data_IF_465353112139
#
_entry.id   IF_465353112139
#
_cell.length_a   1.000
_cell.length_b   1.000
_cell.length_c   1.000
_cell.angle_alpha   90.00
_cell.angle_beta   90.00
_cell.angle_gamma   90.00
#
_symmetry.space_group_name_H-M   'P 1'
#
loop_
_entity.id
_entity.type
_entity.pdbx_description
1 polymer ?
#
# COMPACT_ATOMS: atom_id res chain seq x y z
N UNK A 1 29.50 20.05 -23.37
CA UNK A 1 27.86 19.78 -23.74
C UNK A 1 27.29 19.60 -22.15
N UNK A 2 26.01 19.99 -21.65
CA UNK A 2 25.87 20.09 -20.41
C UNK A 2 25.11 18.99 -20.19
N UNK A 3 24.89 17.65 -20.30
CA UNK A 3 24.02 17.02 -19.86
C UNK A 3 22.82 17.69 -19.60
N UNK A 4 21.81 17.50 -20.11
CA UNK A 4 20.54 17.75 -19.39
C UNK A 4 20.38 17.18 -17.83
N UNK A 5 19.38 16.93 -16.86
CA UNK A 5 18.93 16.49 -15.40
C UNK A 5 18.33 15.63 -16.08
N UNK A 6 18.44 14.05 -16.04
CA UNK A 6 17.40 12.95 -16.58
C UNK A 6 16.15 13.55 -15.71
N UNK A 7 14.92 13.20 -15.86
CA UNK A 7 13.73 12.80 -15.57
C UNK A 7 14.01 12.00 -14.23
N UNK A 8 13.23 12.13 -13.29
CA UNK A 8 12.88 11.39 -12.26
C UNK A 8 12.99 10.06 -12.28
N UNK A 9 11.67 9.32 -13.39
CA UNK A 9 10.86 8.47 -13.70
C UNK A 9 12.56 8.49 -14.69
N UNK A 10 13.24 8.68 -15.72
CA UNK A 10 13.81 8.26 -16.58
C UNK A 10 15.39 8.15 -15.68
N UNK A 11 15.89 8.46 -14.42
CA UNK A 11 17.08 7.93 -13.71
C UNK A 11 15.94 6.80 -12.97
N UNK A 12 14.91 6.72 -12.52
CA UNK A 12 14.57 5.82 -11.76
C UNK A 12 14.45 4.03 -12.61
N UNK A 13 14.42 4.33 -13.88
CA UNK A 13 14.08 3.47 -14.93
C UNK A 13 16.04 2.74 -15.32
N UNK A 14 16.79 3.83 -15.64
CA UNK A 14 18.09 3.47 -15.79
C UNK A 14 18.40 2.87 -15.03
N UNK A 15 18.47 3.28 -13.61
CA UNK A 15 18.94 2.66 -12.42
C UNK A 15 18.23 1.10 -12.48
N UNK A 16 17.20 1.11 -12.12
CA UNK A 16 16.25 -0.43 -12.32
C UNK A 16 16.94 -1.22 -13.14
N UNK A 17 16.73 -0.76 -14.36
CA UNK A 17 17.11 -1.59 -16.01
C UNK A 17 18.93 -1.80 -15.65
N UNK A 18 19.03 -1.08 -15.20
CA UNK A 18 20.90 -1.12 -15.13
C UNK A 18 21.28 -1.86 -14.45
N UNK A 19 20.71 -2.58 -13.11
CA UNK A 19 21.63 -2.79 -12.34
C UNK A 19 21.45 -4.63 -12.53
N UNK A 20 21.19 -4.70 -13.64
CA UNK A 20 20.80 -6.28 -14.42
C UNK A 20 19.90 -7.37 -13.23
N UNK A 21 20.86 -8.91 -13.28
CA UNK A 21 20.49 -9.80 -12.34
C UNK A 21 20.75 -9.72 -10.94
N UNK A 22 19.73 -8.69 -9.81
CA UNK A 22 19.90 -8.90 -8.57
C UNK A 22 18.74 -9.03 -7.99
N UNK A 23 18.93 -10.19 -6.66
CA UNK A 23 17.88 -9.99 -5.84
C UNK A 23 17.50 -8.89 -4.80
N UNK A 24 18.13 -7.98 -4.74
CA UNK A 24 17.31 -6.80 -3.95
C UNK A 24 18.50 -5.30 -4.48
N UNK A 25 17.56 -4.55 -5.08
CA UNK A 25 18.09 -2.98 -5.53
C UNK A 25 17.81 -2.26 -4.50
N UNK A 26 19.04 -1.12 -3.92
CA UNK A 26 18.86 -0.28 -3.04
C UNK A 26 18.72 0.77 -3.61
N UNK A 27 17.91 1.91 -3.86
CA UNK A 27 18.14 3.40 -4.45
C UNK A 27 18.13 4.22 -3.04
N UNK A 28 19.04 4.84 -3.14
CA UNK A 28 18.93 6.23 -2.23
C UNK A 28 18.99 7.56 -2.67
N UNK A 29 18.79 8.39 -1.92
CA UNK A 29 19.38 9.86 -2.01
C UNK A 29 17.81 10.54 -2.94
N UNK A 30 16.65 10.20 -2.81
CA UNK A 30 15.45 10.60 -3.50
C UNK A 30 15.11 11.58 -2.70
N UNK A 31 14.97 12.53 -2.40
CA UNK A 31 14.54 13.39 -1.18
C UNK A 31 13.64 14.33 -1.51
N UNK A 32 13.50 14.55 -2.36
CA UNK A 32 12.71 15.78 -2.78
C UNK A 32 11.80 15.57 -4.39
N UNK A 33 11.81 14.19 -4.61
CA UNK A 33 11.17 13.56 -5.63
C UNK A 33 9.53 13.18 -5.90
N UNK A 34 9.05 12.69 -6.66
CA UNK A 34 7.42 12.32 -7.10
C UNK A 34 7.60 11.38 -5.97
N UNK A 35 6.80 10.43 -5.75
CA UNK A 35 6.86 8.84 -5.05
C UNK A 35 7.39 7.81 -5.65
N UNK A 36 8.43 7.35 -5.31
CA UNK A 36 9.05 6.61 -5.76
C UNK A 36 8.06 5.12 -6.46
N UNK A 37 7.22 5.04 -4.91
CA UNK A 37 5.93 4.06 -5.65
C UNK A 37 5.02 4.63 -6.18
N UNK A 38 5.57 5.30 -7.32
CA UNK A 38 4.36 5.84 -8.34
C UNK A 38 5.15 5.40 -9.73
N UNK A 39 6.11 5.32 -9.37
CA UNK A 39 7.22 3.96 -10.75
C UNK A 39 7.13 2.90 -10.62
N UNK A 40 6.56 2.20 -9.15
CA UNK A 40 6.43 0.74 -9.23
C UNK A 40 6.08 0.31 -10.85
N UNK A 41 4.69 0.97 -11.50
CA UNK A 41 4.17 0.11 -12.77
C UNK A 41 5.26 -0.08 -13.91
N UNK A 42 6.69 0.56 -13.41
CA UNK A 42 7.25 0.74 -14.29
C UNK A 42 8.12 -0.16 -14.75
N UNK A 43 8.22 -1.19 -13.36
CA UNK A 43 8.99 -2.48 -13.19
C UNK A 43 8.09 -3.28 -12.95
N UNK A 44 8.33 -4.66 -14.14
CA UNK A 44 7.53 -5.55 -14.00
C UNK A 44 8.34 -6.21 -12.99
N UNK A 45 7.42 -7.24 -12.49
CA UNK A 45 7.91 -8.15 -11.58
C UNK A 45 8.35 -8.05 -10.32
N UNK A 46 8.64 -6.78 -9.99
CA UNK A 46 9.57 -5.85 -8.90
C UNK A 46 9.19 -5.29 -7.82
N UNK A 47 8.59 -6.11 -6.40
CA UNK A 47 8.60 -5.08 -5.41
C UNK A 47 8.86 -3.58 -5.16
N UNK A 48 8.32 -2.75 -4.78
CA UNK A 48 9.11 -1.76 -4.77
C UNK A 48 8.70 -1.56 -3.47
N UNK A 49 9.51 -0.89 -2.45
CA UNK A 49 9.17 -0.69 -0.46
C UNK A 49 9.82 0.68 -0.50
N UNK A 50 9.34 1.44 -0.23
CA UNK A 50 9.51 2.77 0.00
C UNK A 50 9.83 2.52 1.22
N UNK A 51 11.23 3.19 2.04
CA UNK A 51 11.23 3.75 3.87
C UNK A 51 11.46 4.76 3.46
N UNK A 52 10.82 5.54 4.19
CA UNK A 52 10.98 6.93 4.80
C UNK A 52 11.97 6.97 5.74
N UNK A 53 13.47 7.47 5.89
CA UNK A 53 14.04 7.74 6.77
C UNK A 53 13.79 8.90 7.52
N UNK A 54 13.05 9.48 8.64
CA UNK A 54 13.45 10.58 8.99
C UNK A 54 14.03 11.06 10.67
N UNK A 55 14.12 11.99 11.33
CA UNK A 55 14.95 12.06 12.45
C UNK A 55 13.93 13.33 13.38
N UNK A 56 14.16 13.90 14.15
CA UNK A 56 13.55 14.61 15.54
C UNK A 56 14.18 16.05 14.88
N UNK A 57 13.72 16.87 14.90
CA UNK A 57 14.68 18.09 14.64
C UNK A 57 15.80 18.38 15.74
N UNK A 58 15.68 17.87 16.99
CA UNK A 58 16.84 17.64 17.94
C UNK A 58 17.85 16.97 17.32
N UNK A 59 17.36 15.85 17.19
CA UNK A 59 18.62 15.07 16.36
C UNK A 59 19.08 15.29 14.59
N UNK A 60 18.72 15.84 14.71
CA UNK A 60 18.91 16.55 12.96
C UNK A 60 20.46 17.76 13.69
N UNK A 61 19.68 18.43 14.57
CA UNK A 61 20.35 19.87 14.89
C UNK A 61 21.77 19.32 15.48
N UNK A 62 21.74 18.26 16.22
CA UNK A 62 23.02 17.61 17.08
C UNK A 62 24.04 16.72 16.05
N UNK A 63 23.64 16.26 15.06
CA UNK A 63 24.36 15.50 13.51
C UNK A 63 24.58 16.75 13.27
N UNK A 64 24.33 17.90 12.97
CA UNK A 64 24.84 19.30 12.04
C UNK A 64 26.16 19.31 13.13
N UNK A 65 26.35 19.43 13.72
CA UNK A 65 26.77 19.83 14.78
C UNK A 65 26.55 21.50 15.68
N UNK A 66 25.55 21.56 16.17
CA UNK A 66 24.37 22.67 16.10
C UNK A 66 24.67 22.49 17.30
N UNK A 67 25.65 22.95 18.42
CA UNK A 67 25.27 22.94 19.99
C UNK A 67 24.33 23.88 20.65
N UNK A 68 23.59 23.55 21.77
CA UNK A 68 22.65 23.98 22.81
C UNK A 68 23.37 25.73 23.22
N UNK A 69 23.50 26.53 22.65
CA UNK A 69 24.23 27.72 23.16
C UNK A 69 24.73 28.65 21.80
N UNK A 70 24.05 28.51 20.65
CA UNK A 70 24.52 29.57 19.49
C UNK A 70 22.72 30.23 19.61
N UNK A 71 22.54 30.99 20.48
CA UNK A 71 21.73 31.94 20.09
C UNK A 71 22.29 32.88 19.50
N UNK A 72 22.07 32.84 18.46
CA UNK A 72 22.91 34.51 17.48
C UNK A 72 21.77 35.21 17.09
N UNK A 73 21.83 36.45 17.59
CA UNK A 73 21.95 37.85 17.78
C UNK A 73 22.35 38.28 16.39
N UNK A 74 21.82 37.51 14.49
CA UNK A 74 22.40 37.62 13.64
C UNK A 74 21.41 38.12 12.43
N UNK A 75 20.35 38.90 13.20
CA UNK A 75 18.71 39.49 11.84
C UNK A 75 19.87 39.95 10.83
N UNK A 76 19.39 39.57 9.73
CA UNK A 76 19.93 40.34 8.41
C UNK A 76 21.07 40.25 7.48
N UNK A 77 20.81 39.14 6.60
CA UNK A 77 20.74 39.34 4.95
C UNK A 77 20.75 37.98 4.08
N UNK A 78 20.36 38.54 3.46
CA UNK A 78 20.31 37.27 2.27
C UNK A 78 19.79 36.52 2.57
N UNK A 79 17.80 36.16 2.93
CA UNK A 79 17.21 34.21 3.10
C UNK A 79 15.80 35.02 2.14
N UNK A 80 15.79 35.54 1.00
CA UNK A 80 14.79 36.06 0.15
C UNK A 80 14.25 34.77 -0.59
N UNK A 81 15.21 33.64 -1.56
CA UNK A 81 15.42 32.98 -2.65
C UNK A 81 14.79 31.53 -1.59
N UNK A 82 15.31 31.00 -0.35
CA UNK A 82 15.19 29.95 0.16
C UNK A 82 13.83 29.46 0.73
N UNK A 83 12.91 30.51 1.23
CA UNK A 83 11.78 30.36 1.55
C UNK A 83 11.06 29.82 0.59
N UNK A 84 10.86 30.43 -1.23
CA UNK A 84 10.00 30.30 -1.75
C UNK A 84 10.23 28.68 -2.82
N UNK A 85 11.05 28.06 -2.19
CA UNK A 85 11.62 27.06 -3.16
C UNK A 85 10.91 25.72 -2.02
N UNK A 86 10.44 25.99 -1.08
CA UNK A 86 9.50 24.77 -0.06
C UNK A 86 8.35 24.98 -0.36
N UNK A 87 7.78 25.86 -0.76
CA UNK A 87 6.13 26.17 -0.43
C UNK A 87 5.35 25.64 -2.04
N UNK A 88 6.16 24.96 -3.06
CA UNK A 88 5.06 24.56 -4.29
C UNK A 88 5.27 23.53 -4.55
N UNK A 89 6.01 22.54 -3.90
CA UNK A 89 5.63 20.92 -3.55
C UNK A 89 4.89 20.87 -2.26
N UNK A 90 3.61 20.42 -3.50
CA UNK A 90 2.37 19.78 -2.31
C UNK A 90 2.77 18.68 -1.91
N UNK A 91 3.10 18.55 -0.89
CA UNK A 91 3.44 17.30 -0.30
C UNK A 91 2.45 16.60 -0.48
N UNK A 92 2.68 15.25 -1.82
CA UNK A 92 2.08 14.73 -1.86
C UNK A 92 1.35 13.95 -0.56
N UNK A 93 0.14 14.11 -0.52
CA UNK A 93 -0.57 13.29 0.94
C UNK A 93 -0.29 11.80 0.38
N UNK A 94 0.67 11.11 0.91
CA UNK A 94 0.37 9.74 0.84
C UNK A 94 1.53 9.32 1.72
N UNK A 95 1.40 8.27 1.98
CA UNK A 95 1.92 7.23 2.82
C UNK A 95 3.26 6.24 2.36
N UNK A 96 4.48 6.71 2.86
CA UNK A 96 5.35 5.42 2.35
C UNK A 96 5.29 4.05 3.24
N UNK A 97 5.44 3.10 2.21
CA UNK A 97 5.51 1.20 2.74
C UNK A 97 5.68 1.51 4.17
N UNK A 98 6.77 2.08 3.97
CA UNK A 98 7.39 1.78 5.70
C UNK A 98 8.26 3.31 6.43
N UNK A 99 8.25 3.93 7.72
CA UNK A 99 9.02 5.12 8.42
C UNK A 99 9.93 4.36 9.34
N UNK A 100 11.35 4.71 8.97
CA UNK A 100 12.04 4.72 9.99
C UNK A 100 12.79 5.68 10.82
N UNK A 101 11.87 6.05 11.96
CA UNK A 101 12.29 6.89 12.88
C UNK A 101 14.21 6.64 13.29
N UNK A 102 15.18 7.86 13.25
CA UNK A 102 16.29 7.44 13.19
C UNK A 102 16.85 8.22 13.74
N UNK A 103 16.22 8.40 15.51
CA UNK A 103 16.55 9.28 16.47
C UNK A 103 17.91 8.67 17.64
N UNK A 104 18.23 7.38 17.03
CA UNK A 104 18.91 6.56 18.24
C UNK A 104 20.35 6.62 17.44
N UNK A 105 21.93 6.56 18.39
CA UNK A 105 23.01 6.66 18.00
C UNK A 105 23.13 5.35 17.63
N UNK A 106 23.80 4.90 16.94
CA UNK A 106 24.35 3.14 16.54
C UNK A 106 23.96 2.50 15.52
N UNK A 107 23.79 0.98 15.60
CA UNK A 107 23.47 -0.05 14.64
C UNK A 107 22.15 -0.52 15.07
N UNK A 108 21.81 -0.52 16.40
CA UNK A 108 20.93 -1.41 17.12
C UNK A 108 19.63 -1.47 16.50
N UNK A 109 19.18 -0.24 16.41
CA UNK A 109 17.54 0.45 15.65
C UNK A 109 17.19 0.02 14.27
N UNK A 110 18.73 0.44 13.87
CA UNK A 110 18.51 0.03 12.07
C UNK A 110 18.48 -1.43 12.47
N UNK A 111 18.90 -2.19 12.43
CA UNK A 111 19.37 -3.42 12.41
C UNK A 111 18.12 -4.07 13.34
N UNK A 112 17.09 -3.65 14.00
CA UNK A 112 15.92 -4.44 14.52
C UNK A 112 14.75 -3.94 13.78
N UNK A 113 14.75 -2.67 12.85
CA UNK A 113 13.58 -2.30 11.90
C UNK A 113 14.49 -3.45 10.17
N UNK A 114 15.35 -3.43 10.10
CA UNK A 114 15.36 -4.47 9.06
C UNK A 114 14.84 -5.74 9.44
N UNK A 115 15.29 -6.18 10.23
CA UNK A 115 15.24 -7.66 10.62
C UNK A 115 12.95 -7.57 11.03
N UNK A 116 12.58 -6.88 11.29
CA UNK A 116 11.50 -6.94 11.40
C UNK A 116 10.70 -6.37 10.45
N UNK A 117 11.05 -5.28 9.53
CA UNK A 117 10.36 -4.81 8.75
C UNK A 117 10.78 -5.09 7.17
N UNK A 118 11.85 -5.31 7.12
CA UNK A 118 12.73 -5.53 5.78
C UNK A 118 12.87 -6.88 5.52
N UNK A 119 13.09 -7.97 6.65
CA UNK A 119 13.82 -9.56 6.25
C UNK A 119 12.57 -10.25 5.70
N UNK A 120 11.08 -9.91 6.33
CA UNK A 120 9.78 -10.70 6.24
C UNK A 120 9.21 -10.56 4.80
N UNK A 121 9.98 -9.21 3.98
CA UNK A 121 9.66 -9.57 2.46
C UNK A 121 11.01 -10.35 1.43
N UNK A 122 11.92 -10.71 1.92
CA UNK A 122 12.85 -11.34 1.55
C UNK A 122 12.79 -12.87 1.70
N UNK A 123 11.27 -13.46 2.49
CA UNK A 123 11.16 -14.83 3.14
C UNK A 123 10.95 -16.10 1.43
N UNK A 124 11.29 -17.21 1.38
CA UNK A 124 11.16 -17.94 0.74
C UNK A 124 9.81 -18.58 0.78
N UNK A 125 9.09 -18.12 1.87
CA UNK A 125 7.20 -18.08 1.71
C UNK A 125 6.39 -17.26 0.34
N UNK A 126 7.43 -16.35 0.33
CA UNK A 126 6.49 -15.14 -0.61
C UNK A 126 6.58 -15.77 -2.16
N UNK A 127 8.07 -16.47 -2.08
CA UNK A 127 8.28 -17.34 -3.67
C UNK A 127 6.80 -18.63 -3.71
N UNK A 128 7.48 -18.97 -2.37
CA UNK A 128 6.23 -20.73 -2.21
C UNK A 128 4.91 -20.11 -2.56
N UNK A 129 4.36 -18.63 -2.15
CA UNK A 129 2.73 -18.15 -2.38
C UNK A 129 3.03 -17.65 -3.75
N UNK A 130 3.48 -17.11 -3.90
CA UNK A 130 3.17 -16.79 -5.78
C UNK A 130 3.58 -18.13 -6.75
N UNK A 131 4.17 -19.21 -6.28
CA UNK A 131 3.95 -20.13 -7.29
C UNK A 131 2.44 -20.85 -7.14
N UNK A 132 2.15 -20.56 -6.09
CA UNK A 132 0.74 -21.63 -5.90
C UNK A 132 -0.59 -20.30 -7.16
N UNK A 133 0.06 -19.25 -7.61
CA UNK A 133 -0.74 -18.22 -8.30
C UNK A 133 -1.05 -18.75 -10.08
N UNK A 134 -1.71 -19.11 -10.66
CA UNK A 134 -1.59 -20.03 -11.70
C UNK A 134 -1.67 -18.44 -13.03
N UNK A 135 -0.77 -18.64 -13.71
CA UNK A 135 -1.32 -17.52 -14.80
C UNK A 135 -2.51 -17.94 -15.63
N UNK A 136 -3.21 -17.48 -16.61
CA UNK A 136 -4.27 -18.15 -17.36
C UNK A 136 -4.59 -17.17 -18.94
N UNK A 137 -3.91 -17.31 -19.31
CA UNK A 137 -3.86 -16.63 -20.60
C UNK A 137 -4.70 -16.23 -21.60
N UNK A 138 -5.52 -15.25 -21.60
CA UNK A 138 -6.28 -14.94 -22.84
C UNK A 138 -7.56 -15.01 -22.20
N UNK A 139 -7.87 -14.52 -20.18
CA UNK A 139 -8.77 -14.71 -19.86
C UNK A 139 -9.06 -13.08 -19.19
N UNK A 140 -10.08 -12.14 -18.99
CA UNK A 140 -11.57 -12.79 -19.71
C UNK A 140 -11.56 -12.45 -21.05
N UNK A 141 -10.63 -11.71 -21.52
CA UNK A 141 -10.13 -11.38 -23.17
C UNK A 141 -8.99 -11.69 -23.84
N UNK A 142 -9.25 -12.57 -25.00
CA UNK A 142 -7.98 -12.32 -25.68
C UNK A 142 -6.90 -11.36 -25.34
N UNK A 143 -5.32 -11.87 -25.47
CA UNK A 143 -4.05 -10.66 -24.91
C UNK A 143 -4.11 -10.03 -23.33
N UNK A 144 -5.67 -10.28 -22.28
CA UNK A 144 -4.60 -10.49 -21.18
C UNK A 144 -4.19 -11.76 -20.86
N UNK A 145 -3.22 -12.17 -19.80
CA UNK A 145 -2.25 -12.83 -19.16
C UNK A 145 -3.06 -12.50 -17.54
N UNK A 146 -4.04 -13.69 -17.28
CA UNK A 146 -5.04 -13.77 -16.00
C UNK A 146 -4.13 -14.01 -14.95
N UNK A 147 -3.92 -13.49 -13.57
CA UNK A 147 -3.01 -14.32 -12.46
C UNK A 147 -4.22 -14.80 -11.82
N UNK A 148 -4.62 -16.19 -11.31
CA UNK A 148 -5.62 -16.75 -10.64
C UNK A 148 -4.97 -17.00 -8.95
N UNK A 149 -5.40 -15.64 -8.06
CA UNK A 149 -5.17 -15.73 -6.71
C UNK A 149 -5.48 -16.68 -5.88
N UNK A 150 -7.22 -16.79 -6.75
CA UNK A 150 -8.22 -18.13 -5.56
C UNK A 150 -7.27 -19.25 -5.63
N UNK A 151 -6.11 -19.32 -6.22
CA UNK A 151 -6.11 -20.64 -6.70
C UNK A 151 -4.71 -21.36 -5.64
N UNK A 152 -4.24 -19.72 -4.75
CA UNK A 152 -3.59 -20.24 -3.24
C UNK A 152 -4.83 -21.24 -2.38
N UNK A 153 -6.10 -20.92 -2.26
CA UNK A 153 -7.32 -21.46 -1.55
C UNK A 153 -6.64 -22.92 -1.77
N UNK A 154 -7.24 -23.43 -2.85
CA UNK A 154 -7.20 -24.58 -3.35
C UNK A 154 -6.38 -25.83 -2.80
N UNK A 155 -5.14 -24.93 -2.70
CA UNK A 155 -3.87 -25.43 -2.70
C UNK A 155 -3.63 -26.28 -1.36
N UNK A 156 -3.40 -27.58 -1.33
CA UNK A 156 -3.01 -27.93 0.61
C UNK A 156 -2.43 -27.12 0.89
N UNK A 157 -2.55 -26.12 2.54
CA UNK A 157 -1.37 -25.13 3.38
C UNK A 157 -0.82 -24.16 2.48
N UNK A 158 -2.11 -23.82 1.48
CA UNK A 158 -2.44 -22.77 1.15
C UNK A 158 -2.81 -20.97 1.72
N UNK A 159 -3.97 -21.44 1.83
CA UNK A 159 -4.46 -20.37 2.69
C UNK A 159 -3.49 -19.97 3.94
N UNK A 160 -3.51 -21.66 4.87
CA UNK A 160 -2.38 -21.12 6.25
C UNK A 160 -1.19 -20.29 5.73
N UNK A 161 -0.74 -20.55 4.67
CA UNK A 161 0.50 -20.05 4.19
C UNK A 161 0.17 -18.08 4.14
N UNK A 162 -0.87 -18.04 3.36
CA UNK A 162 -1.19 -16.99 2.64
C UNK A 162 -1.93 -16.37 4.42
N UNK A 163 -2.21 -16.68 5.20
CA UNK A 163 -2.59 -15.83 6.37
C UNK A 163 -1.84 -15.55 7.22
N UNK A 164 -0.99 -16.34 7.34
CA UNK A 164 0.40 -15.95 8.39
C UNK A 164 1.33 -15.03 7.80
N UNK A 165 1.70 -15.06 6.23
CA UNK A 165 2.23 -14.13 5.51
C UNK A 165 1.39 -12.49 5.75
N UNK A 166 0.30 -12.54 5.54
CA UNK A 166 -0.89 -11.20 5.82
C UNK A 166 -0.75 -10.97 7.43
N UNK A 167 -0.25 -11.65 8.13
CA UNK A 167 -0.45 -10.99 9.85
C UNK A 167 0.67 -10.93 9.93
N UNK A 168 1.70 -11.37 9.71
CA UNK A 168 3.68 -11.29 9.62
C UNK A 168 3.75 -9.96 8.94
N UNK A 169 3.12 -9.73 7.46
CA UNK A 169 3.24 -8.32 6.83
C UNK A 169 2.84 -7.18 7.21
N UNK A 170 2.00 -7.42 8.03
CA UNK A 170 1.45 -6.09 8.57
C UNK A 170 1.85 -5.09 9.05
N UNK A 171 2.41 -3.99 9.08
CA UNK A 171 3.14 -2.90 9.42
C UNK A 171 2.45 -2.29 10.77
N UNK A 172 1.22 -2.85 11.01
CA UNK A 172 0.55 -1.66 12.02
C UNK A 172 0.55 -2.72 13.18
N UNK A 173 0.09 -2.54 14.31
CA UNK A 173 -0.31 -3.52 15.55
C UNK A 173 -1.46 -4.15 15.61
N UNK A 174 -1.58 -5.65 15.82
CA UNK A 174 -3.22 -6.23 15.25
C UNK A 174 -3.74 -6.00 16.60
N UNK A 175 -3.26 -5.65 18.12
CA UNK A 175 -3.68 -5.35 19.16
C UNK A 175 -4.37 -3.73 19.19
N UNK A 176 -4.23 -3.45 18.18
CA UNK A 176 -5.23 -1.86 18.06
C UNK A 176 -6.08 -2.18 16.98
N UNK A 177 -6.56 -3.36 16.32
CA UNK A 177 -6.70 -3.22 15.30
C UNK A 177 -8.57 -3.85 15.41
N UNK A 178 -9.44 -3.25 15.69
CA UNK A 178 -11.04 -3.54 15.98
C UNK A 178 -11.50 -3.97 14.93
N UNK A 179 -11.37 -4.23 13.78
CA UNK A 179 -12.23 -5.13 13.07
C UNK A 179 -11.45 -5.71 11.65
N UNK A 180 -11.11 -6.44 11.04
CA UNK A 180 -11.08 -6.61 9.35
C UNK A 180 -12.18 -6.64 8.45
N UNK A 181 -11.79 -5.96 7.63
CA UNK A 181 -13.35 -5.92 6.71
C UNK A 181 -12.65 -6.43 5.33
N UNK A 182 -13.72 -7.02 4.29
CA UNK A 182 -13.51 -7.26 2.97
C UNK A 182 -14.93 -7.17 2.40
N UNK A 183 -14.70 -6.92 0.95
CA UNK A 183 -15.83 -7.00 -0.03
C UNK A 183 -15.62 -8.63 -1.00
N UNK A 184 -16.77 -8.39 -1.42
CA UNK A 184 -17.24 -10.00 -1.41
C UNK A 184 -16.69 -9.72 -3.44
N UNK A 185 -16.18 -11.37 -3.73
CA UNK A 185 -16.41 -12.40 -3.22
C UNK A 185 -14.86 -12.90 -2.37
N UNK A 186 -13.66 -12.60 -3.48
CA UNK A 186 -12.75 -13.20 -3.29
C UNK A 186 -11.73 -12.98 -1.82
N UNK A 187 -11.94 -11.04 -1.16
CA UNK A 187 -11.48 -10.86 -0.11
C UNK A 187 -12.34 -12.11 1.14
N UNK A 188 -13.40 -12.19 0.95
CA UNK A 188 -13.92 -13.09 2.05
C UNK A 188 -13.42 -14.03 2.44
N UNK A 189 -12.47 -14.81 1.81
CA UNK A 189 -11.85 -15.84 1.68
C UNK A 189 -10.20 -15.85 2.26
N UNK A 190 -9.61 -14.71 2.27
CA UNK A 190 -8.50 -14.58 2.90
C UNK A 190 -8.71 -13.62 4.03
N UNK A 191 -9.63 -12.93 4.42
CA UNK A 191 -10.18 -11.90 5.59
C UNK A 191 -10.67 -12.99 6.72
N UNK A 192 -11.19 -13.75 6.18
CA UNK A 192 -12.01 -14.55 7.01
C UNK A 192 -11.04 -15.46 7.73
N UNK A 193 -10.05 -15.94 7.47
CA UNK A 193 -8.79 -16.34 7.74
C UNK A 193 -7.83 -15.41 8.52
N UNK A 194 -7.34 -14.51 8.47
CA UNK A 194 -6.57 -13.38 8.87
C UNK A 194 -7.74 -13.30 10.04
N UNK A 195 -8.62 -13.04 9.93
CA UNK A 195 -9.73 -12.03 11.39
C UNK A 195 -9.92 -13.42 12.51
N UNK A 196 -10.02 -14.70 11.81
CA UNK A 196 -9.78 -15.62 13.14
C UNK A 196 -8.37 -16.08 13.37
N UNK A 197 -7.09 -15.61 12.63
CA UNK A 197 -6.08 -16.22 13.54
C UNK A 197 -5.71 -14.84 14.15
N UNK A 198 -6.37 -13.74 13.74
CA UNK A 198 -5.73 -12.54 14.82
C UNK A 198 -6.26 -12.33 15.74
N UNK A 199 -7.69 -12.94 15.81
CA UNK A 199 -8.95 -12.88 16.99
C UNK A 199 -9.61 -11.32 17.02
N UNK A 200 -9.74 -11.18 15.59
CA UNK A 200 -10.43 -9.64 15.37
C UNK A 200 -11.12 -9.97 15.04
N UNK A 201 -13.02 -9.11 15.05
CA UNK A 201 -13.68 -9.07 14.27
C UNK A 201 -14.06 -8.75 12.84
N UNK A 202 -14.46 -10.14 12.08
CA UNK A 202 -14.49 -9.44 10.79
C UNK A 202 -16.05 -8.84 10.35
N UNK A 203 -15.80 -8.37 9.55
CA UNK A 203 -17.11 -6.87 9.05
C UNK A 203 -16.93 -7.62 7.44
N UNK A 204 -18.33 -7.75 6.70
CA UNK A 204 -18.38 -8.29 5.57
C UNK A 204 -19.32 -6.26 4.68
N UNK A 205 -18.49 -6.32 4.12
CA UNK A 205 -18.96 -5.51 2.33
C UNK A 205 -19.45 -6.29 1.74
N UNK A 206 -20.86 -5.98 1.43
CA UNK A 206 -21.50 -6.68 0.25
C UNK A 206 -21.99 -5.82 -1.22
N UNK A 207 -22.64 -6.24 -1.85
CA UNK A 207 -23.54 -5.55 -2.98
C UNK A 207 -24.45 -5.35 -2.01
N UNK A 208 -25.20 -4.47 -2.71
CA UNK A 208 -26.52 -3.88 -1.91
C UNK A 208 -28.07 -4.65 -2.09
N UNK A 209 -28.57 -5.12 -0.75
CA UNK A 209 -29.98 -5.53 -0.60
C UNK A 209 -29.29 -6.95 -0.44
N UNK A 210 -27.99 -7.87 0.33
CA UNK A 210 -27.76 -8.49 0.92
C UNK A 210 -27.10 -8.84 1.82
N UNK A 211 -27.46 -7.24 2.47
CA UNK A 211 -27.51 -7.30 4.24
C UNK A 211 -28.59 -7.23 4.51
N UNK A 212 -28.74 -7.39 6.12
CA UNK A 212 -30.14 -6.99 6.87
C UNK A 212 -29.95 -5.08 6.97
N UNK A 213 -30.93 -4.38 6.91
CA UNK A 213 -31.31 -2.97 7.21
C UNK A 213 -31.17 -2.69 8.99
N UNK A 214 -30.31 -1.68 9.31
CA UNK A 214 -29.60 -0.58 8.32
C UNK A 214 -28.10 -0.63 7.99
N UNK A 215 -28.15 -0.17 6.66
CA UNK A 215 -27.10 -0.17 5.82
C UNK A 215 -26.71 1.33 5.38
N UNK A 216 -25.61 1.17 5.23
CA UNK A 216 -24.60 2.24 4.27
C UNK A 216 -24.04 1.85 2.92
N UNK A 217 -24.54 2.58 1.75
CA UNK A 217 -24.39 2.19 0.36
C UNK A 217 -23.87 3.29 -0.09
N UNK A 218 -22.37 2.81 -0.95
CA UNK A 218 -21.87 3.82 -2.25
C UNK A 218 -22.65 3.01 -3.25
N UNK A 219 -22.14 3.76 -4.62
CA UNK A 219 -22.01 2.93 -5.88
C UNK A 219 -20.24 2.46 -6.12
N UNK A 220 -20.22 1.25 -6.53
CA UNK A 220 -18.92 0.89 -6.81
C UNK A 220 -18.68 1.17 -8.35
N UNK A 221 -18.39 1.63 -9.03
CA UNK A 221 -17.53 1.64 -10.27
C UNK A 221 -17.45 0.31 -11.09
N UNK A 222 -18.02 0.03 -12.36
CA UNK A 222 -17.59 -1.31 -12.87
C UNK A 222 -16.00 -1.70 -13.21
N UNK A 223 -15.28 -2.59 -13.04
CA UNK A 223 -14.02 -3.15 -13.02
C UNK A 223 -14.31 -3.26 -14.53
N UNK A 224 -13.50 -2.87 -15.09
CA UNK A 224 -13.24 -3.15 -16.87
C UNK A 224 -12.66 -4.19 -16.74
N UNK A 225 -12.09 -5.42 -15.91
CA UNK A 225 -10.76 -6.60 -16.34
C UNK A 225 -11.63 -7.58 -15.55
N UNK A 226 -12.45 -7.57 -14.30
CA UNK A 226 -13.27 -9.07 -13.86
C UNK A 226 -14.60 -8.93 -14.61
N UNK A 227 -15.49 -8.03 -15.06
CA UNK A 227 -16.91 -8.12 -15.72
C UNK A 227 -16.72 -8.51 -17.20
N UNK A 228 -17.31 -9.65 -17.52
CA UNK A 228 -17.79 -9.46 -19.57
C UNK A 228 -19.23 -8.75 -19.77
N UNK A 229 -19.66 -9.11 -18.24
CA UNK A 229 -21.20 -8.24 -18.48
C UNK A 229 -21.08 -6.84 -18.80
N UNK A 230 -21.46 -6.41 -20.12
CA UNK A 230 -21.71 -4.76 -20.64
C UNK A 230 -23.36 -4.00 -19.93
N UNK A 231 -23.62 -4.87 -19.40
CA UNK A 231 -25.09 -4.74 -19.00
C UNK A 231 -24.61 -4.35 -17.46
N UNK A 232 -24.35 -2.39 -17.77
CA UNK A 232 -24.31 -1.53 -16.58
C UNK A 232 -25.40 -1.12 -15.75
N UNK A 233 -26.26 -2.13 -14.88
CA UNK A 233 -26.90 -1.57 -13.84
C UNK A 233 -25.77 -1.08 -13.14
N UNK A 234 -26.10 0.47 -12.14
CA UNK A 234 -25.27 0.86 -11.67
C UNK A 234 -24.96 0.05 -9.88
N UNK A 235 -23.74 -0.40 -9.69
CA UNK A 235 -23.38 -1.26 -8.62
C UNK A 235 -23.12 -0.79 -7.46
N UNK A 236 -23.75 -1.04 -6.52
CA UNK A 236 -23.96 -0.52 -4.91
C UNK A 236 -23.30 -1.59 -4.80
N UNK A 237 -21.95 -1.10 -3.45
CA UNK A 237 -21.86 -2.32 -2.24
C UNK A 237 -22.37 -1.51 -0.32
N UNK A 238 -22.45 -2.35 0.11
CA UNK A 238 -23.17 -1.70 1.22
C UNK A 238 -22.38 -2.33 2.99
N UNK A 239 -22.22 -1.95 3.80
CA UNK A 239 -22.26 -2.18 5.17
C UNK A 239 -23.28 -2.08 6.01
N UNK A 240 -23.30 -2.77 7.07
CA UNK A 240 -24.25 -2.41 7.87
C UNK A 240 -23.55 -1.46 8.91
N UNK A 241 -24.82 -0.63 9.20
CA UNK A 241 -24.63 0.86 10.38
C UNK A 241 -24.39 0.52 11.76
N UNK A 242 -22.84 1.04 12.06
CA UNK A 242 -22.67 0.87 13.35
C UNK A 242 -21.97 -0.75 13.63
N UNK A 243 -22.14 -1.59 12.43
CA UNK A 243 -21.26 -2.73 13.22
C UNK A 243 -19.66 -2.61 13.73
N UNK A 244 -19.39 -1.35 12.76
CA UNK A 244 -17.48 -1.14 13.81
C UNK A 244 -17.92 0.44 14.30
N UNK A 245 -17.10 0.34 15.48
CA UNK A 245 -17.50 1.55 16.40
C UNK A 245 -16.90 2.82 15.85
N UNK A 246 -17.25 3.85 15.95
CA UNK A 246 -16.58 5.27 15.52
C UNK A 246 -14.84 5.17 15.83
N UNK A 247 -14.40 5.70 14.87
CA UNK A 247 -12.55 5.97 15.38
C UNK A 247 -12.32 5.01 15.03
N UNK A 248 -12.77 3.43 15.02
CA UNK A 248 -12.11 2.04 15.09
C UNK A 248 -10.94 1.90 13.99
N UNK A 249 -10.11 1.22 14.59
CA UNK A 249 -9.24 0.95 13.42
C UNK A 249 -9.49 -0.31 12.60
N UNK A 250 -9.27 -0.34 11.41
CA UNK A 250 -10.53 -1.28 10.36
C UNK A 250 -8.76 -1.69 9.29
N UNK A 251 -8.93 -3.07 9.30
CA UNK A 251 -7.82 -3.40 8.73
C UNK A 251 -8.88 -3.88 7.02
N UNK A 252 -8.59 -3.33 5.72
CA UNK A 252 -9.29 -3.76 4.81
C UNK A 252 -8.75 -4.91 3.60
N UNK A 253 -8.72 -6.42 3.75
CA UNK A 253 -8.47 -7.46 3.23
C UNK A 253 -8.74 -7.85 1.77
N UNK A 254 -8.04 -7.56 0.63
CA UNK A 254 -8.99 -8.16 -0.48
C UNK A 254 -7.36 -9.22 -1.27
N UNK A 255 -8.20 -9.92 -1.78
CA UNK A 255 -7.78 -10.74 -2.90
C UNK A 255 -6.74 -10.37 -3.74
N UNK A 256 -7.19 -8.96 -4.58
CA UNK A 256 -6.63 -8.09 -5.94
C UNK A 256 -6.67 -7.19 -5.51
N UNK A 257 -5.43 -6.14 -6.02
CA UNK A 257 -5.34 -4.94 -6.01
C UNK A 257 -5.05 -4.96 -7.37
N UNK A 258 -6.17 -3.96 -8.47
CA UNK A 258 -5.57 -3.95 -9.70
C UNK A 258 -5.55 -2.52 -9.81
N UNK A 259 -6.91 -2.38 -10.43
CA UNK A 259 -6.94 -0.97 -10.81
C UNK A 259 -7.56 0.05 -9.44
N UNK A 260 -7.77 -0.65 -8.44
CA UNK A 260 -7.70 0.40 -7.22
C UNK A 260 -9.85 0.44 -7.41
N UNK A 261 -10.45 0.26 -7.97
CA UNK A 261 -12.07 1.33 -8.38
C UNK A 261 -12.81 0.53 -7.02
N UNK A 262 -12.48 -1.14 -7.12
CA UNK A 262 -13.41 -1.68 -5.64
C UNK A 262 -12.80 -0.80 -4.49
N UNK A 263 -11.18 -0.24 -3.99
CA UNK A 263 -11.11 -0.45 -2.87
C UNK A 263 -11.30 0.95 -2.62
N UNK A 264 -10.91 1.96 -3.55
CA UNK A 264 -11.69 3.68 -3.74
C UNK A 264 -13.21 3.79 -3.38
N UNK A 265 -13.92 2.48 -3.32
CA UNK A 265 -16.05 2.51 -3.48
C UNK A 265 -15.78 2.00 -1.45
N UNK A 266 -14.66 0.99 -1.51
CA UNK A 266 -14.53 0.85 -0.08
C UNK A 266 -14.21 1.73 1.15
N UNK A 267 -13.36 2.56 0.44
CA UNK A 267 -12.88 4.04 1.41
C UNK A 267 -13.77 4.89 1.70
N UNK A 268 -14.63 4.97 0.34
CA UNK A 268 -15.87 5.53 0.64
C UNK A 268 -16.55 5.58 1.47
N UNK A 269 -16.95 4.34 1.23
CA UNK A 269 -17.85 3.45 2.12
C UNK A 269 -17.65 3.25 3.41
N UNK A 270 -16.84 3.13 3.99
CA UNK A 270 -16.41 3.04 5.18
C UNK A 270 -16.49 4.99 5.88
N UNK A 271 -15.66 5.60 5.08
CA UNK A 271 -16.10 7.02 4.90
C UNK A 271 -17.71 7.41 5.47
N UNK A 272 -18.49 7.44 5.04
CA UNK A 272 -19.89 6.89 5.25
C UNK A 272 -20.11 6.99 6.17
N UNK A 273 -20.00 5.32 7.03
CA UNK A 273 -20.23 4.71 7.79
C UNK A 273 -19.19 5.30 8.99
N UNK A 274 -18.97 6.93 8.87
CA UNK A 274 -18.26 7.56 10.26
C UNK A 274 -17.15 6.55 10.80
N UNK A 275 -16.18 5.98 9.72
CA UNK A 275 -14.84 5.24 9.95
C UNK A 275 -13.77 6.17 9.07
N UNK A 276 -12.74 6.83 9.87
CA UNK A 276 -11.96 7.74 9.30
C UNK A 276 -10.86 6.73 8.75
N UNK A 277 -10.67 7.42 7.36
CA UNK A 277 -9.71 6.91 6.31
C UNK A 277 -7.98 6.91 7.08
N UNK A 278 -7.82 7.96 8.12
CA UNK A 278 -6.25 7.69 8.97
C UNK A 278 -6.40 6.27 9.79
N UNK A 279 -7.44 5.82 10.07
CA UNK A 279 -7.57 4.85 11.00
C UNK A 279 -7.76 3.41 10.17
N UNK A 280 -7.76 3.47 8.63
CA UNK A 280 -7.88 2.31 7.96
C UNK A 280 -6.84 1.87 7.42
N UNK A 281 -6.16 0.75 6.99
CA UNK A 281 -5.42 -0.52 6.59
C UNK A 281 -5.59 -1.27 5.71
N UNK A 282 -4.77 -1.34 4.17
CA UNK A 282 -5.12 -2.40 3.43
C UNK A 282 -4.15 -2.99 3.30
N UNK A 283 -4.65 -4.38 3.03
CA UNK A 283 -4.05 -5.53 2.70
C UNK A 283 -4.39 -6.28 1.31
N UNK A 284 -3.40 -6.72 0.44
CA UNK A 284 -4.00 -6.99 -0.53
C UNK A 284 -2.80 -8.19 -0.81
N UNK A 285 -3.51 -9.97 -1.26
CA UNK A 285 -2.87 -11.16 -1.76
C UNK A 285 -1.80 -10.74 -2.71
N UNK A 286 -2.72 -9.83 -3.76
CA UNK A 286 -1.85 -9.71 -5.19
C UNK A 286 -2.09 -8.53 -5.33
N UNK A 287 -0.87 -7.79 -6.09
CA UNK A 287 -1.16 -6.40 -6.59
C UNK A 287 -0.73 -6.82 -8.30
N UNK A 288 -1.32 -6.06 -8.85
CA UNK A 288 -1.16 -5.77 -10.30
C UNK A 288 -0.61 -4.33 -10.93
N UNK A 289 0.42 -4.42 -10.72
CA UNK A 289 0.50 -2.50 -10.90
C UNK A 289 0.92 -1.60 -12.12
N UNK A 290 0.38 -2.95 -13.11
CA UNK A 290 0.09 -1.97 -14.83
C UNK A 290 -1.40 -1.73 -14.66
N UNK A 291 -2.09 -1.87 -13.99
CA UNK A 291 -3.04 -1.25 -13.98
C UNK A 291 -3.15 0.27 -12.65
N UNK A 292 -2.21 0.15 -12.18
CA UNK A 292 -1.81 1.46 -11.42
C UNK A 292 -2.93 1.67 -10.06
N UNK A 293 -3.37 0.93 -9.56
CA UNK A 293 -4.32 0.58 -8.50
C UNK A 293 -4.30 1.74 -7.32
N UNK A 294 -2.79 1.93 -6.96
CA UNK A 294 -2.23 2.58 -5.65
C UNK A 294 -2.47 4.06 -6.32
N UNK A 295 -1.99 4.75 -7.78
CA UNK A 295 -1.60 5.63 -8.10
C UNK A 295 -3.68 6.23 -8.33
N UNK A 296 -4.56 5.33 -8.70
CA UNK A 296 -5.81 5.94 -8.21
C UNK A 296 -6.29 6.61 -7.31
N UNK A 297 -6.16 5.30 -6.02
CA UNK A 297 -6.11 5.48 -4.85
C UNK A 297 -5.56 7.33 -4.08
N UNK A 298 -4.29 7.00 -4.91
CA UNK A 298 -3.72 8.69 -4.28
C UNK A 298 -4.44 9.81 -4.61
N UNK A 299 -4.98 9.53 -6.44
CA UNK A 299 -5.69 10.69 -6.92
C UNK A 299 -6.95 10.52 -6.81
N UNK A 300 -7.79 9.98 -5.65
CA UNK A 300 -8.90 9.59 -5.15
C UNK A 300 -8.77 10.51 -3.35
N UNK A 301 -7.61 10.96 -2.93
CA UNK A 301 -7.36 11.17 -1.91
C UNK A 301 -6.80 10.18 -0.96
N UNK A 302 -6.86 9.02 -1.42
CA UNK A 302 -6.41 8.24 -0.11
C UNK A 302 -4.86 7.78 -0.21
N UNK A 303 -4.68 8.67 -0.60
CA UNK A 303 -2.70 8.58 -0.30
C UNK A 303 -2.28 8.55 0.67
N UNK A 304 -2.98 8.59 1.95
CA UNK A 304 -2.38 8.54 3.48
C UNK A 304 -2.36 7.00 3.89
N UNK A 305 -3.36 6.32 3.69
CA UNK A 305 -3.60 5.32 3.87
C UNK A 305 -2.43 4.05 3.26
N UNK A 306 -1.83 3.54 4.46
CA UNK A 306 -0.99 2.13 5.00
C UNK A 306 -1.84 0.89 3.59
N UNK A 307 -1.53 0.97 2.31
CA UNK A 307 -1.77 -0.11 1.67
C UNK A 307 -0.05 -1.31 1.19
N UNK A 308 -0.60 -2.74 1.70
CA UNK A 308 0.37 -3.57 1.39
C UNK A 308 0.22 -4.43 0.96
N UNK A 309 0.83 -5.19 -0.35
CA UNK A 309 0.54 -6.22 -1.12
C UNK A 309 1.89 -7.26 -0.91
N UNK A 310 1.09 -8.69 -0.66
CA UNK A 310 2.09 -9.68 -0.52
C UNK A 310 2.62 -10.27 -2.00
N UNK A 311 1.83 -9.88 -2.70
CA UNK A 311 2.32 -10.60 -3.84
C UNK A 311 2.51 -9.55 -4.80
N UNK A 312 3.74 -8.95 -5.81
CA UNK A 312 3.53 -7.75 -6.83
C UNK A 312 3.64 -8.45 -8.14
N UNK A 313 2.93 -8.35 -9.08
CA UNK A 313 2.95 -8.77 -10.40
C UNK A 313 3.06 -8.00 -11.54
N UNK A 314 3.78 -7.48 -11.99
CA UNK A 314 4.10 -6.41 -13.63
C UNK A 314 3.65 -6.59 -14.79
N UNK A 315 3.00 -8.03 -15.06
CA UNK A 315 2.33 -8.40 -16.57
C UNK A 315 0.83 -8.25 -16.37
N UNK A 316 0.26 -7.63 -17.27
CA UNK A 316 -1.31 -7.84 -17.41
C UNK A 316 -1.82 -9.18 -17.92
#
# INVERSE_FOLDING_TARGET
MRQRPLLPEEHFLDVAYGAGDVDVLLITGMRDEAPVAAFSHLVSDSRLLEVRVQASEQTRRVRRGCHEGDDDSDENKDNKDSNNVRSNFMALDYRPSLIFDNDTTGKEEPKRFAEHYLLPFFHEDLQRLANMVRPVPDFPRPGIEFRHVLDISQQPGGLALCTSLLQTHFTGDWAKVDAVACCEAGGFVYASALALQVNVPLVLIREAGKLPPPTVSVIKPPSHISSLASNSKEKRIEIERDVVPRGASVVVVDDVLSTGETLCAVLQLLDEADIGTEDVSIMAVAEFQVHRGQELLRRRGFGRINIQSLLVFGGA
#
